data_IF_057257313562
#
_entry.id   IF_057257313562
#
_cell.length_a   1.000
_cell.length_b   1.000
_cell.length_c   1.000
_cell.angle_alpha   90.00
_cell.angle_beta   90.00
_cell.angle_gamma   90.00
#
_symmetry.space_group_name_H-M   'P 1'
#
loop_
_entity.id
_entity.type
_entity.pdbx_description
1 polymer ?
#
# COMPACT_ATOMS: atom_id res chain seq x y z
N UNK A 1 5.90 -18.03 -3.77
CA UNK A 1 7.52 -18.95 -4.10
C UNK A 1 8.70 -17.86 -4.23
N UNK A 2 9.59 -18.18 -3.48
CA UNK A 2 10.96 -17.79 -4.18
C UNK A 2 11.82 -17.88 -4.57
N UNK A 3 12.86 -17.06 -5.28
CA UNK A 3 14.19 -17.22 -5.86
C UNK A 3 15.29 -17.46 -5.24
N UNK A 4 15.86 -18.74 -5.18
CA UNK A 4 16.92 -19.14 -4.38
C UNK A 4 18.72 -18.70 -5.39
N UNK A 5 19.50 -18.18 -4.94
CA UNK A 5 20.60 -18.40 -5.83
C UNK A 5 21.21 -19.87 -5.71
N UNK A 6 21.72 -20.56 -6.46
CA UNK A 6 22.17 -21.65 -6.85
C UNK A 6 23.56 -21.84 -5.89
N UNK A 7 24.41 -20.96 -6.26
CA UNK A 7 25.46 -20.75 -5.45
C UNK A 7 25.38 -20.69 -4.13
N UNK A 8 24.89 -19.56 -3.40
CA UNK A 8 24.90 -19.09 -2.21
C UNK A 8 24.14 -19.81 -1.04
N UNK A 9 22.87 -20.62 -1.66
CA UNK A 9 21.41 -21.22 -1.05
C UNK A 9 20.87 -19.89 -0.39
N UNK A 10 21.04 -18.41 -0.69
CA UNK A 10 20.00 -17.11 -0.52
C UNK A 10 19.06 -17.31 -0.92
N UNK A 11 17.78 -16.64 -0.38
CA UNK A 11 16.77 -16.34 -0.99
C UNK A 11 16.79 -14.66 -1.41
N UNK A 12 16.57 -14.29 -3.02
CA UNK A 12 16.48 -12.99 -3.23
C UNK A 12 15.24 -12.93 -3.49
N UNK A 13 14.75 -11.43 -3.67
CA UNK A 13 13.56 -10.62 -3.55
C UNK A 13 13.23 -11.31 -5.49
N UNK A 14 14.42 -11.37 -6.52
CA UNK A 14 13.89 -11.14 -7.77
C UNK A 14 15.43 -11.53 -8.08
N UNK A 15 14.94 -12.36 -9.12
CA UNK A 15 16.53 -12.49 -10.10
C UNK A 15 17.37 -11.69 -11.11
N UNK A 16 16.71 -10.14 -10.96
CA UNK A 16 17.74 -9.38 -11.24
C UNK A 16 17.97 -8.86 -12.51
N UNK A 17 17.15 -9.71 -13.35
CA UNK A 17 17.63 -10.34 -14.87
C UNK A 17 18.54 -10.97 -15.30
N UNK A 18 19.09 -11.44 -13.84
CA UNK A 18 19.77 -12.71 -14.19
C UNK A 18 19.27 -14.17 -15.14
N UNK A 19 20.17 -14.92 -15.57
CA UNK A 19 19.45 -15.84 -16.02
C UNK A 19 19.09 -16.61 -15.22
N UNK A 20 17.76 -17.23 -15.56
CA UNK A 20 17.19 -18.53 -14.93
C UNK A 20 17.62 -19.73 -14.38
N UNK A 21 18.67 -19.98 -14.86
CA UNK A 21 19.31 -21.23 -14.08
C UNK A 21 20.37 -20.89 -13.19
N UNK A 22 20.33 -19.70 -13.32
CA UNK A 22 21.22 -19.19 -11.68
C UNK A 22 19.94 -19.47 -10.41
N UNK A 23 19.02 -19.90 -10.77
CA UNK A 23 17.92 -19.74 -9.26
C UNK A 23 17.46 -21.23 -9.36
N UNK A 24 17.08 -21.78 -8.46
CA UNK A 24 15.95 -22.66 -8.28
C UNK A 24 14.56 -21.79 -7.37
N UNK A 25 13.38 -22.42 -7.80
CA UNK A 25 12.23 -21.50 -7.55
C UNK A 25 11.46 -22.64 -6.86
N UNK A 26 11.49 -22.11 -5.83
CA UNK A 26 10.57 -23.42 -4.70
C UNK A 26 9.34 -22.27 -4.12
N UNK A 27 8.28 -22.89 -3.77
CA UNK A 27 7.31 -22.75 -2.64
C UNK A 27 8.10 -22.78 -1.26
N UNK A 28 8.15 -21.78 -0.54
CA UNK A 28 8.24 -21.83 1.15
C UNK A 28 7.22 -22.62 1.44
N UNK A 29 7.51 -23.27 2.56
CA UNK A 29 6.77 -23.67 3.25
C UNK A 29 5.93 -23.11 4.81
N UNK A 30 5.12 -22.84 5.20
CA UNK A 30 4.41 -22.23 6.22
C UNK A 30 5.30 -21.90 7.89
N UNK A 31 5.97 -22.96 8.00
CA UNK A 31 6.82 -23.02 9.30
C UNK A 31 8.17 -22.06 9.29
N UNK A 32 8.50 -22.25 7.68
CA UNK A 32 9.46 -21.47 7.14
C UNK A 32 9.84 -20.01 7.01
N UNK A 33 8.50 -19.68 7.01
CA UNK A 33 8.05 -18.31 6.97
C UNK A 33 7.40 -17.64 8.37
N UNK A 34 7.02 -18.75 9.03
CA UNK A 34 6.81 -18.45 10.37
C UNK A 34 7.81 -18.14 11.42
N UNK A 35 9.03 -18.97 11.03
CA UNK A 35 10.10 -18.94 11.64
C UNK A 35 11.25 -17.51 11.50
N UNK A 36 11.14 -17.60 10.18
CA UNK A 36 11.70 -16.01 9.91
C UNK A 36 11.08 -14.96 10.12
N UNK A 37 9.66 -14.74 10.31
CA UNK A 37 8.79 -13.64 10.58
C UNK A 37 8.78 -13.27 12.53
N UNK A 38 8.77 -14.58 13.23
CA UNK A 38 9.01 -14.36 14.68
C UNK A 38 10.15 -13.78 14.74
N UNK A 39 11.55 -14.28 14.53
CA UNK A 39 12.91 -13.46 14.33
C UNK A 39 12.89 -11.83 14.53
N UNK A 40 12.04 -12.03 13.04
CA UNK A 40 11.65 -10.31 12.51
C UNK A 40 11.41 -9.90 13.40
N UNK A 41 9.86 -9.71 13.68
CA UNK A 41 8.89 -9.08 15.03
C UNK A 41 9.50 -9.12 15.97
N UNK A 42 10.14 -9.89 16.81
CA UNK A 42 10.63 -9.94 17.83
C UNK A 42 11.67 -8.61 18.15
N UNK A 43 12.82 -8.87 17.15
CA UNK A 43 13.62 -7.35 16.83
C UNK A 43 12.57 -6.33 16.44
N UNK A 44 11.79 -6.20 16.08
CA UNK A 44 11.01 -4.75 15.74
C UNK A 44 10.58 -4.58 16.57
N UNK A 45 9.56 -5.44 17.99
CA UNK A 45 9.16 -5.28 18.83
C UNK A 45 10.43 -4.67 19.95
N UNK A 46 11.69 -5.41 19.99
CA UNK A 46 12.32 -4.23 20.97
C UNK A 46 13.06 -3.21 20.19
N UNK A 47 12.70 -3.07 19.19
CA UNK A 47 12.97 -1.32 18.36
C UNK A 47 11.89 -0.66 18.87
N UNK A 48 10.92 -0.93 18.80
CA UNK A 48 9.36 0.12 19.50
C UNK A 48 8.62 -1.03 19.53
N UNK A 49 8.35 -0.51 21.32
CA UNK A 49 7.81 -1.29 21.96
C UNK A 49 5.74 -1.09 21.72
N UNK A 50 5.60 -0.26 20.97
CA UNK A 50 4.40 0.18 20.68
C UNK A 50 3.89 -0.37 19.12
N UNK A 51 4.64 -0.99 18.80
CA UNK A 51 4.27 -0.96 17.20
C UNK A 51 3.15 -2.13 17.12
N UNK A 52 2.44 -2.02 15.82
CA UNK A 52 1.45 -2.46 15.66
C UNK A 52 1.75 -2.61 14.34
N UNK A 53 1.40 -3.89 13.93
CA UNK A 53 1.30 -4.59 12.52
C UNK A 53 0.72 -5.35 11.91
N UNK A 54 0.34 -4.91 10.50
CA UNK A 54 -0.98 -5.36 9.65
C UNK A 54 -0.77 -5.96 8.63
N UNK A 55 -0.39 -7.25 8.58
CA UNK A 55 -0.38 -8.20 7.61
C UNK A 55 -1.51 -7.85 6.53
N UNK A 56 -1.11 -8.45 4.89
CA UNK A 56 -2.47 -8.67 4.31
C UNK A 56 -1.75 -9.47 3.13
N UNK A 57 -2.61 -10.26 2.59
CA UNK A 57 -2.30 -10.87 1.19
C UNK A 57 -2.72 -9.91 -0.03
N UNK A 58 -1.46 -9.67 -0.96
CA UNK A 58 -1.89 -9.10 -2.36
C UNK A 58 -3.19 -9.77 -2.76
N UNK A 59 -3.72 -9.02 -3.31
CA UNK A 59 -5.26 -9.80 -4.57
C UNK A 59 -4.76 -10.26 -5.49
N UNK A 60 -3.45 -9.68 -6.24
CA UNK A 60 -3.25 -9.98 -7.49
C UNK A 60 -2.66 -11.07 -7.78
N UNK A 61 -2.98 -11.88 -9.27
CA UNK A 61 -2.83 -12.93 -9.63
C UNK A 61 -1.64 -12.95 -9.90
N UNK A 62 -0.55 -14.69 -9.62
CA UNK A 62 0.66 -14.60 -10.25
C UNK A 62 0.65 -15.71 -11.69
N UNK A 63 0.18 -15.15 -12.42
CA UNK A 63 -0.16 -16.24 -13.75
C UNK A 63 1.34 -16.93 -13.95
N UNK A 64 2.53 -16.46 -13.94
CA UNK A 64 3.70 -17.42 -13.99
C UNK A 64 3.10 -18.97 -13.28
N UNK A 65 2.70 -18.86 -12.45
CA UNK A 65 2.53 -19.83 -11.48
C UNK A 65 0.98 -20.81 -11.86
N UNK A 66 0.36 -20.49 -12.49
CA UNK A 66 -0.67 -20.78 -12.91
C UNK A 66 -1.76 -20.73 -11.88
N UNK A 67 -2.87 -21.03 -12.50
CA UNK A 67 -4.28 -20.49 -11.46
C UNK A 67 -3.75 -21.42 -10.27
N UNK A 68 -3.87 -22.50 -10.53
CA UNK A 68 -3.65 -23.78 -9.32
C UNK A 68 -2.36 -23.71 -8.80
N UNK A 69 -1.23 -23.18 -8.95
CA UNK A 69 -0.05 -22.97 -8.43
C UNK A 69 -0.38 -20.97 -7.16
N UNK A 70 -1.06 -20.17 -8.59
CA UNK A 70 -1.09 -19.16 -7.38
C UNK A 70 -1.98 -19.02 -5.93
N UNK A 71 -3.19 -20.08 -6.03
CA UNK A 71 -3.89 -20.31 -5.11
C UNK A 71 -2.76 -21.10 -3.88
N UNK A 72 -2.16 -21.84 -4.18
CA UNK A 72 -1.67 -23.01 -3.37
C UNK A 72 -0.27 -21.24 -2.40
N UNK A 73 -0.09 -20.41 -3.63
CA UNK A 73 0.97 -19.33 -2.91
C UNK A 73 0.62 -18.73 -1.60
N UNK A 74 -1.14 -18.40 -2.37
CA UNK A 74 -1.84 -17.68 -1.24
C UNK A 74 -2.11 -18.27 0.04
N UNK A 75 -2.41 -19.84 -0.30
CA UNK A 75 -3.06 -20.63 0.92
C UNK A 75 -1.78 -20.71 1.97
N UNK A 76 -0.40 -20.65 1.55
CA UNK A 76 0.70 -20.94 2.43
C UNK A 76 0.86 -19.44 2.87
N UNK A 77 0.41 -18.04 2.50
CA UNK A 77 0.46 -16.94 3.02
C UNK A 77 -0.14 -16.87 4.17
N UNK A 78 -1.68 -17.21 4.13
CA UNK A 78 -2.37 -17.10 4.67
C UNK A 78 -2.33 -17.87 6.19
N UNK A 79 -1.98 -19.28 5.86
CA UNK A 79 -1.98 -19.74 7.35
C UNK A 79 -0.54 -19.74 8.14
N UNK A 80 0.43 -18.98 7.24
CA UNK A 80 1.56 -18.42 7.97
C UNK A 80 0.87 -17.41 8.71
N UNK A 81 0.17 -16.17 7.95
CA UNK A 81 0.26 -14.63 8.96
C UNK A 81 -0.78 -15.13 9.86
N UNK A 82 -2.38 -16.31 9.84
CA UNK A 82 -3.09 -16.78 10.67
C UNK A 82 -1.61 -17.35 11.88
N UNK A 83 -0.59 -17.90 11.98
CA UNK A 83 0.06 -18.37 12.96
C UNK A 83 0.79 -17.45 13.28
N UNK A 84 1.06 -16.38 12.56
CA UNK A 84 1.68 -15.17 13.19
C UNK A 84 0.87 -14.39 14.09
N UNK A 85 -0.64 -14.35 13.71
CA UNK A 85 -1.21 -13.31 14.47
C UNK A 85 -1.46 -13.94 15.84
N UNK A 86 -2.07 -15.23 15.80
CA UNK A 86 -1.90 -16.09 17.06
C UNK A 86 -0.68 -16.37 17.58
N UNK A 87 0.65 -15.89 17.64
CA UNK A 87 1.77 -15.40 18.20
C UNK A 87 1.96 -14.68 18.80
N UNK A 88 1.29 -13.34 18.10
CA UNK A 88 1.78 -12.36 18.78
C UNK A 88 0.29 -10.98 18.80
N UNK A 89 -0.19 -10.69 20.17
CA UNK A 89 -1.32 -9.58 19.89
C UNK A 89 -1.04 -8.46 19.42
N UNK A 90 0.18 -7.88 18.83
CA UNK A 90 0.22 -7.03 17.92
C UNK A 90 0.35 -7.11 16.45
N UNK A 91 0.52 -8.09 16.08
CA UNK A 91 -0.30 -8.43 14.65
C UNK A 91 -1.71 -8.99 14.47
N UNK A 92 -2.04 -8.20 13.66
CA UNK A 92 -3.17 -8.29 12.83
C UNK A 92 -3.27 -7.99 11.54
N UNK A 93 -4.50 -8.88 10.71
CA UNK A 93 -4.99 -9.25 9.20
C UNK A 93 -5.61 -8.39 9.03
N UNK A 94 -5.48 -7.99 7.72
CA UNK A 94 -6.36 -7.11 6.68
C UNK A 94 -6.85 -8.18 5.60
N UNK A 95 -7.66 -8.76 5.39
CA UNK A 95 -8.56 -9.25 4.25
C UNK A 95 -8.63 -8.84 2.82
N UNK A 96 -7.22 -8.04 2.46
CA UNK A 96 -7.89 -7.45 1.17
C UNK A 96 -8.08 -8.55 0.01
N UNK A 97 -7.35 -10.22 0.00
CA UNK A 97 -7.08 -10.79 -0.52
C UNK A 97 -8.52 -11.27 -1.09
N UNK A 98 -9.27 -11.66 0.19
CA UNK A 98 -10.80 -12.27 0.27
C UNK A 98 -11.89 -11.24 -0.02
N UNK A 99 -11.67 -9.99 0.35
CA UNK A 99 -12.53 -9.15 -0.43
C UNK A 99 -12.36 -8.83 -1.93
N UNK A 100 -11.38 -8.86 -2.65
CA UNK A 100 -11.47 -9.54 -4.46
C UNK A 100 -12.36 -10.36 -4.39
N UNK A 101 -11.89 -11.84 -3.92
CA UNK A 101 -12.27 -13.07 -4.25
C UNK A 101 -13.45 -13.25 -4.04
N UNK A 102 -13.76 -13.14 -2.85
CA UNK A 102 -15.16 -13.63 -2.39
C UNK A 102 -16.27 -12.41 -2.10
N UNK A 103 -15.89 -11.20 -1.87
CA UNK A 103 -17.22 -10.56 -1.74
C UNK A 103 -17.30 -9.42 -2.73
N UNK A 104 -15.99 -8.62 -3.58
CA UNK A 104 -16.72 -8.43 -5.10
C UNK A 104 -16.44 -9.20 -6.24
N UNK A 105 -16.10 -10.11 -6.08
CA UNK A 105 -16.06 -11.95 -7.12
C UNK A 105 -16.78 -11.98 -8.43
N UNK A 106 -16.47 -10.22 -9.03
CA UNK A 106 -16.72 -9.98 -11.00
C UNK A 106 -15.51 -10.01 -11.72
N UNK A 107 -15.45 -10.11 -12.56
CA UNK A 107 -14.04 -9.38 -13.69
C UNK A 107 -14.10 -8.24 -13.89
N UNK A 108 -15.42 -7.34 -13.01
CA UNK A 108 -15.23 -5.76 -13.69
C UNK A 108 -14.21 -5.38 -12.52
N UNK A 109 -13.62 -6.30 -11.54
CA UNK A 109 -12.69 -5.78 -10.71
C UNK A 109 -11.40 -6.17 -11.03
N UNK A 110 -11.42 -6.69 -11.85
CA UNK A 110 -9.89 -6.85 -12.52
C UNK A 110 -9.37 -5.57 -13.65
N UNK A 111 -8.57 -5.71 -13.79
CA UNK A 111 -7.73 -4.60 -15.08
C UNK A 111 -8.12 -5.57 -15.98
N UNK A 112 -7.61 -4.86 -17.08
CA UNK A 112 -7.39 -5.89 -18.96
C UNK A 112 -6.74 -6.77 -18.57
N UNK A 113 -5.78 -7.13 -17.85
CA UNK A 113 -4.82 -8.09 -17.94
C UNK A 113 -5.39 -9.21 -17.03
N UNK A 114 -6.66 -9.17 -16.47
CA UNK A 114 -7.14 -9.76 -15.78
C UNK A 114 -6.37 -10.40 -14.82
N UNK A 115 -4.94 -9.92 -14.36
CA UNK A 115 -4.24 -10.35 -12.85
C UNK A 115 -4.57 -9.49 -11.89
N UNK A 116 -4.52 -7.65 -12.21
CA UNK A 116 -4.46 -6.77 -11.15
C UNK A 116 -5.97 -6.70 -10.88
N UNK A 117 -5.99 -5.89 -9.61
CA UNK A 117 -7.34 -5.41 -8.88
C UNK A 117 -7.59 -4.04 -10.38
N UNK A 118 -8.75 -3.93 -10.45
CA UNK A 118 -9.34 -2.78 -11.40
C UNK A 118 -9.05 -1.35 -10.09
N UNK A 119 -9.41 -0.12 -10.75
CA UNK A 119 -9.18 1.07 -9.93
C UNK A 119 -10.11 0.76 -8.97
N UNK A 120 -11.30 0.55 -9.43
CA UNK A 120 -12.72 0.39 -8.55
C UNK A 120 -12.61 -0.80 -7.56
N UNK A 121 -11.93 -1.86 -7.90
CA UNK A 121 -11.32 -2.41 -6.66
C UNK A 121 -10.53 -1.98 -5.67
N UNK A 122 -9.66 -1.12 -5.93
CA UNK A 122 -8.29 -0.47 -5.13
C UNK A 122 -9.15 0.60 -4.41
N UNK A 123 -10.32 1.15 -5.10
CA UNK A 123 -11.37 2.44 -4.57
C UNK A 123 -11.95 1.61 -3.45
N UNK A 124 -12.56 0.49 -3.62
CA UNK A 124 -13.25 -0.71 -2.55
C UNK A 124 -12.36 -0.99 -1.11
N UNK A 125 -11.35 -1.60 -1.64
CA UNK A 125 -10.49 -2.08 -0.85
C UNK A 125 -9.78 -0.76 0.25
N UNK A 126 -9.52 0.24 -0.42
CA UNK A 126 -9.35 1.10 0.43
C UNK A 126 -10.24 1.94 1.38
N UNK A 127 -11.89 1.77 0.73
CA UNK A 127 -12.20 2.19 1.45
C UNK A 127 -12.62 1.38 2.97
N UNK A 128 -12.96 0.43 2.50
CA UNK A 128 -12.77 -0.95 3.54
C UNK A 128 -11.78 -0.50 4.53
N UNK A 129 -10.52 -0.81 4.13
CA UNK A 129 -9.13 -0.54 5.27
C UNK A 129 -9.47 0.90 5.65
N UNK A 130 -10.16 2.26 5.35
CA UNK A 130 -10.50 3.71 6.29
C UNK A 130 -10.84 3.13 7.33
N UNK A 131 -12.32 2.62 7.08
CA UNK A 131 -13.54 2.34 7.58
C UNK A 131 -12.69 1.57 9.28
N UNK A 132 -11.68 0.75 8.50
CA UNK A 132 -11.72 -0.31 9.69
C UNK A 132 -10.41 0.17 10.69
N UNK A 133 -9.82 1.34 10.25
CA UNK A 133 -8.53 1.64 11.02
C UNK A 133 -8.13 3.02 10.86
N UNK A 134 -8.75 3.51 10.46
CA UNK A 134 -8.93 5.10 10.71
C UNK A 134 -9.93 5.55 11.14
N UNK A 135 -9.83 6.59 11.99
CA UNK A 135 -10.72 7.61 12.86
C UNK A 135 -11.18 8.35 12.14
N UNK A 136 -12.77 8.72 12.79
CA UNK A 136 -13.20 9.79 11.64
C UNK A 136 -12.38 11.05 11.69
N UNK A 137 -11.34 11.37 12.28
CA UNK A 137 -10.64 12.65 12.83
C UNK A 137 -9.56 12.35 11.58
N UNK A 138 -8.96 11.31 11.54
CA UNK A 138 -8.14 11.13 10.18
C UNK A 138 -8.82 10.90 8.55
N UNK A 139 -9.91 10.34 8.64
CA UNK A 139 -10.71 10.45 7.59
C UNK A 139 -10.75 11.93 7.22
N UNK A 140 -11.52 12.84 7.91
CA UNK A 140 -11.41 14.34 7.91
C UNK A 140 -10.44 14.65 7.36
N UNK A 141 -9.00 14.39 7.85
CA UNK A 141 -7.95 15.40 7.46
C UNK A 141 -7.60 15.23 6.24
N UNK A 142 -7.70 13.77 5.68
CA UNK A 142 -7.32 12.90 4.58
C UNK A 142 -8.09 14.20 3.40
N UNK A 143 -9.55 13.83 4.11
CA UNK A 143 -10.53 14.47 3.13
C UNK A 143 -9.68 15.98 2.76
N UNK A 144 -9.56 17.08 3.63
CA UNK A 144 -9.23 18.46 3.82
C UNK A 144 -7.62 17.80 2.40
N UNK A 145 -6.96 17.08 2.97
CA UNK A 145 -5.72 17.19 1.86
C UNK A 145 -5.87 16.81 0.74
N UNK A 146 -6.98 15.65 0.31
CA UNK A 146 -7.37 15.16 -0.71
C UNK A 146 -7.60 16.45 -1.56
N UNK A 147 -8.43 17.67 -0.97
CA UNK A 147 -9.31 18.87 -1.72
C UNK A 147 -7.60 19.71 -2.25
N UNK A 148 -6.52 19.75 -0.78
CA UNK A 148 -5.52 20.73 -1.85
C UNK A 148 -4.81 19.83 -2.71
N UNK A 149 -4.45 18.84 -2.82
CA UNK A 149 -4.13 17.96 -3.75
C UNK A 149 -4.72 18.23 -5.12
N UNK A 150 -6.11 18.19 -5.26
CA UNK A 150 -6.54 18.00 -6.53
C UNK A 150 -6.70 19.82 -6.90
N UNK A 151 -6.72 20.87 -6.22
CA UNK A 151 -6.57 21.70 -6.34
C UNK A 151 -4.88 22.34 -6.61
N UNK A 152 -4.06 21.74 -6.91
CA UNK A 152 -2.81 22.11 -7.34
C UNK A 152 -2.42 20.99 -8.24
N UNK A 153 -3.40 20.19 -8.74
CA UNK A 153 -3.30 19.25 -10.30
C UNK A 153 -3.95 20.26 -11.02
N UNK A 154 -5.26 21.26 -10.37
CA UNK A 154 -5.81 21.71 -11.50
C UNK A 154 -4.67 22.53 -12.75
N UNK A 155 -5.03 22.32 -13.67
CA UNK A 155 -4.83 22.96 -14.54
C UNK A 155 -5.46 24.42 -15.01
N UNK A 156 -5.19 25.62 -15.18
CA UNK A 156 -6.25 26.82 -15.73
C UNK A 156 -5.97 27.15 -16.58
N UNK A 157 -7.62 27.53 -17.61
CA UNK A 157 -7.16 27.62 -18.80
C UNK A 157 -6.59 28.99 -19.01
N UNK A 158 -6.18 30.03 -17.66
CA UNK A 158 -5.49 31.07 -17.87
C UNK A 158 -4.73 30.87 -16.37
N UNK A 159 -3.49 30.90 -16.38
CA UNK A 159 -2.77 30.69 -15.69
C UNK A 159 -2.14 32.12 -15.23
N UNK A 160 -2.75 33.13 -15.93
CA UNK A 160 -2.41 34.35 -15.27
C UNK A 160 -3.97 35.47 -15.26
N UNK A 161 -4.70 34.82 -14.74
CA UNK A 161 -5.95 34.89 -14.04
C UNK A 161 -5.95 35.55 -12.83
N UNK A 162 -7.26 36.91 -12.35
CA UNK A 162 -6.79 37.17 -10.63
C UNK A 162 -7.43 36.09 -10.28
N UNK A 163 -8.42 35.24 -11.02
CA UNK A 163 -9.45 34.35 -10.56
C UNK A 163 -8.24 32.96 -10.20
N UNK A 164 -7.60 32.94 -10.88
CA UNK A 164 -6.53 31.52 -10.88
C UNK A 164 -5.15 32.18 -9.11
N UNK A 165 -5.17 33.28 -9.52
CA UNK A 165 -4.19 33.64 -7.99
C UNK A 165 -4.81 33.62 -6.79
N UNK A 166 -6.28 34.14 -6.77
CA UNK A 166 -7.12 33.96 -6.13
C UNK A 166 -7.39 32.45 -4.93
N UNK A 167 -7.42 31.94 -6.13
CA UNK A 167 -7.65 29.77 -6.01
C UNK A 167 -6.34 30.07 -5.55
N UNK A 168 -4.94 30.07 -5.66
CA UNK A 168 -3.67 29.28 -5.37
C UNK A 168 -3.85 30.10 -3.99
N UNK A 169 -4.24 31.32 -3.72
CA UNK A 169 -3.75 31.86 -2.08
C UNK A 169 -4.99 31.02 -0.81
N UNK A 170 -5.79 30.64 -1.61
CA UNK A 170 -6.98 29.62 -1.04
C UNK A 170 -6.40 28.36 -0.70
N UNK A 171 -6.06 27.86 -1.28
CA UNK A 171 -5.16 26.47 -1.62
C UNK A 171 -3.92 26.50 -0.48
N UNK A 172 -3.29 27.86 -0.24
CA UNK A 172 -2.32 28.34 0.66
C UNK A 172 -2.70 28.27 1.67
N UNK A 173 -3.76 28.90 1.86
CA UNK A 173 -4.47 29.55 3.57
C UNK A 173 -4.94 27.77 4.01
N UNK A 174 -5.66 26.70 3.13
CA UNK A 174 -5.70 25.33 3.51
C UNK A 174 -4.53 24.75 4.06
N UNK A 175 -3.39 24.76 2.96
CA UNK A 175 -2.39 24.21 3.51
C UNK A 175 -2.07 24.82 4.93
N UNK A 176 -1.82 26.30 5.73
CA UNK A 176 -1.18 26.57 6.33
C UNK A 176 -2.03 26.36 7.59
N UNK A 177 -3.79 26.29 7.75
CA UNK A 177 -4.35 25.85 8.41
C UNK A 177 -4.41 24.02 8.67
N UNK A 178 -3.85 23.58 7.94
CA UNK A 178 -3.52 22.06 7.85
C UNK A 178 -2.05 21.72 8.93
N UNK A 179 -1.02 22.52 8.29
CA UNK A 179 -0.13 22.57 9.24
C UNK A 179 -0.27 23.05 10.57
N UNK A 180 -0.83 23.89 11.10
CA UNK A 180 -1.35 24.36 12.20
C UNK A 180 -1.90 22.98 13.09
N UNK A 181 -2.95 22.22 12.16
CA UNK A 181 -3.08 21.19 12.75
C UNK A 181 -2.04 19.89 13.37
N UNK A 182 -1.70 19.81 12.13
CA UNK A 182 -0.67 18.56 11.97
C UNK A 182 1.19 19.45 11.82
N UNK A 183 1.70 19.73 12.49
CA UNK A 183 3.20 20.74 13.16
C UNK A 183 4.11 19.26 12.30
N UNK A 184 4.19 18.28 12.44
CA UNK A 184 4.90 17.59 11.93
C UNK A 184 4.43 17.35 10.17
N UNK A 185 3.49 17.74 9.73
CA UNK A 185 3.08 17.50 8.24
C UNK A 185 4.40 18.20 7.56
N UNK A 186 4.96 17.86 6.70
CA UNK A 186 5.59 18.52 5.66
C UNK A 186 4.94 18.84 4.16
N UNK A 187 4.90 19.89 4.24
CA UNK A 187 3.99 20.62 3.10
C UNK A 187 4.63 21.22 2.35
N UNK A 188 6.12 21.56 2.54
CA UNK A 188 7.42 22.62 1.70
C UNK A 188 6.98 21.96 0.40
N UNK A 189 6.68 21.21 -0.22
CA UNK A 189 6.86 21.29 -1.97
C UNK A 189 5.77 22.08 -2.34
N UNK A 190 4.58 21.80 -1.83
CA UNK A 190 3.18 22.35 -2.19
C UNK A 190 3.30 23.89 -1.74
N UNK A 191 3.63 24.16 -0.73
CA UNK A 191 3.96 26.01 -0.63
C UNK A 191 4.76 26.26 -1.91
N UNK A 192 6.01 25.75 -1.98
CA UNK A 192 6.52 26.10 -3.12
C UNK A 192 6.18 26.34 -4.75
N UNK A 193 5.39 24.91 -4.81
CA UNK A 193 4.87 25.05 -6.06
C UNK A 193 3.63 26.25 -5.97
N UNK A 194 2.55 26.30 -4.39
CA UNK A 194 1.98 27.77 -4.83
C UNK A 194 2.81 29.22 -5.04
N UNK A 195 3.72 29.07 -4.58
CA UNK A 195 4.60 30.32 -4.78
C UNK A 195 5.36 30.37 -6.20
N UNK A 196 5.58 29.36 -6.53
CA UNK A 196 6.26 29.49 -7.78
C UNK A 196 5.10 29.95 -9.07
N UNK A 197 3.47 29.42 -8.76
CA UNK A 197 2.54 30.04 -9.44
C UNK A 197 2.11 31.14 -9.55
N UNK A 198 1.66 31.50 -8.46
CA UNK A 198 2.00 32.99 -8.08
C UNK A 198 3.01 33.76 -8.73
N UNK A 199 3.82 33.96 -8.81
CA UNK A 199 5.23 34.91 -9.09
C UNK A 199 5.37 34.62 -11.21
N UNK A 200 4.72 33.70 -11.54
CA UNK A 200 4.45 33.77 -13.47
C UNK A 200 3.24 34.64 -13.72
#
# INVERSE_FOLDING_TARGET
RVYEWKETGKIVGNCHKLPDRLFVRRLLDVDEIVSAYVALLEKIRLLNPEVQILFTVSPIRHAKDGLHGNQLNKAVLLLAIEKICQKFSYCHYFPSYEILLDELRDYRFYADDMLHPSQLAINYIWECFCECFFTTETLHIMKEWQEIKKGLDHRPFNAKSEAYYTFLSQIMLKIERLKEKLPYLDVQNEITLCQTRLKK
#
